data_IF_054601119081
#
_entry.id   IF_054601119081
#
_cell.length_a   1.000
_cell.length_b   1.000
_cell.length_c   1.000
_cell.angle_alpha   90.00
_cell.angle_beta   90.00
_cell.angle_gamma   90.00
#
_symmetry.space_group_name_H-M   'P 1'
#
loop_
_entity.id
_entity.type
_entity.pdbx_description
1 polymer ?
#
# COMPACT_ATOMS: atom_id res chain seq x y z
N UNK A 1 -13.62 3.77 -25.03
CA UNK A 1 -14.62 3.36 -23.71
C UNK A 1 -14.50 4.74 -22.94
N UNK A 2 -15.90 4.87 -22.56
CA UNK A 2 -16.33 6.09 -21.59
C UNK A 2 -16.44 5.67 -20.25
N UNK A 3 -15.70 5.83 -19.44
CA UNK A 3 -15.36 5.40 -17.75
C UNK A 3 -16.09 6.18 -16.45
N UNK A 4 -16.82 5.65 -15.80
CA UNK A 4 -17.39 6.00 -14.52
C UNK A 4 -16.57 5.89 -13.20
N UNK A 5 -15.37 6.37 -13.07
CA UNK A 5 -15.51 6.51 -11.35
C UNK A 5 -15.49 6.99 -10.41
N UNK A 6 -16.35 5.82 -9.34
CA UNK A 6 -17.06 6.47 -8.25
C UNK A 6 -15.27 5.81 -6.62
N UNK A 7 -15.24 7.26 -6.05
CA UNK A 7 -14.31 7.28 -5.14
C UNK A 7 -13.08 6.89 -6.07
N UNK A 8 -12.71 7.76 -6.55
CA UNK A 8 -11.42 7.47 -7.53
C UNK A 8 -10.46 8.04 -6.78
N UNK A 9 -10.13 8.68 -6.13
CA UNK A 9 -8.77 8.93 -5.35
C UNK A 9 -7.51 9.34 -6.14
N UNK A 10 -6.67 8.94 -6.30
CA UNK A 10 -5.31 9.33 -7.42
C UNK A 10 -5.49 8.84 -8.71
N UNK A 11 -6.41 8.94 -9.45
CA UNK A 11 -6.82 7.70 -10.71
C UNK A 11 -6.51 7.07 -10.95
N UNK A 12 -6.04 5.52 -10.09
CA UNK A 12 -5.48 4.52 -10.19
C UNK A 12 -6.15 3.95 -11.40
N UNK A 13 -7.25 4.09 -11.61
CA UNK A 13 -8.24 3.25 -12.52
C UNK A 13 -7.37 3.99 -13.99
N UNK A 14 -7.81 5.46 -14.21
CA UNK A 14 -7.08 5.82 -15.33
C UNK A 14 -5.90 5.40 -15.88
N UNK A 15 -4.62 5.56 -14.34
CA UNK A 15 -3.47 4.69 -15.41
C UNK A 15 -3.61 3.50 -15.71
N UNK A 16 -4.49 2.49 -15.07
CA UNK A 16 -4.34 1.11 -15.02
C UNK A 16 -5.02 0.84 -16.23
N UNK A 17 -6.32 1.35 -17.18
CA UNK A 17 -6.71 1.44 -18.48
C UNK A 17 -5.67 1.98 -19.51
N UNK A 18 -4.39 2.78 -18.95
CA UNK A 18 -3.81 3.34 -19.56
C UNK A 18 -2.52 2.14 -20.29
N UNK A 19 -2.17 1.76 -18.97
CA UNK A 19 -1.24 0.04 -18.71
C UNK A 19 -2.20 -1.11 -19.80
N UNK A 20 -3.18 -1.36 -19.34
CA UNK A 20 -3.77 -1.87 -20.09
C UNK A 20 -3.71 -1.78 -21.45
N UNK A 21 -3.33 -0.70 -22.19
CA UNK A 21 -3.67 -0.50 -23.59
C UNK A 21 -5.04 0.03 -24.07
N UNK A 22 -5.99 0.01 -23.33
CA UNK A 22 -7.29 0.72 -23.46
C UNK A 22 -7.52 1.80 -23.86
N UNK A 23 -8.40 2.34 -24.89
CA UNK A 23 -8.26 3.58 -25.14
C UNK A 23 -9.31 4.49 -24.49
N UNK A 24 -9.25 5.29 -23.60
CA UNK A 24 -10.41 6.05 -22.91
C UNK A 24 -10.92 7.11 -23.75
N UNK A 25 -12.11 7.19 -23.96
CA UNK A 25 -13.18 8.28 -24.89
C UNK A 25 -12.92 9.64 -23.88
N UNK A 26 -13.84 9.34 -22.33
CA UNK A 26 -13.88 10.45 -21.67
C UNK A 26 -14.49 9.42 -20.43
N UNK A 27 -13.61 10.24 -19.35
CA UNK A 27 -13.25 9.87 -17.78
C UNK A 27 -14.12 10.54 -16.84
N UNK A 28 -15.31 9.98 -16.21
CA UNK A 28 -15.87 11.05 -15.29
C UNK A 28 -15.72 10.48 -13.79
N UNK A 29 -15.33 11.34 -13.00
CA UNK A 29 -14.87 10.72 -11.65
C UNK A 29 -15.53 11.48 -10.27
N UNK A 30 -15.99 10.85 -9.51
CA UNK A 30 -16.25 11.53 -8.22
C UNK A 30 -15.11 11.09 -7.06
N UNK A 31 -14.58 12.37 -6.44
CA UNK A 31 -13.95 12.05 -5.30
C UNK A 31 -13.98 13.32 -4.52
N UNK A 32 -14.13 13.55 -3.13
CA UNK A 32 -14.06 14.65 -2.56
C UNK A 32 -12.63 15.07 -1.62
N UNK A 33 -11.92 14.40 -1.59
CA UNK A 33 -10.46 14.53 -1.02
C UNK A 33 -9.86 15.19 -2.10
N UNK A 34 -10.30 16.62 -1.65
CA UNK A 34 -9.47 17.54 -2.72
C UNK A 34 -7.69 17.59 -2.54
N UNK A 35 -6.79 16.45 -1.97
CA UNK A 35 -5.60 16.20 -2.28
C UNK A 35 -5.20 15.01 -3.69
N UNK A 36 -6.43 14.14 -3.15
CA UNK A 36 -6.61 13.12 -4.51
C UNK A 36 -7.15 13.95 -5.69
N UNK A 37 -8.05 14.93 -5.95
CA UNK A 37 -8.10 15.49 -7.17
C UNK A 37 -7.15 16.75 -7.48
N UNK A 38 -5.99 17.27 -6.35
CA UNK A 38 -5.14 17.59 -7.25
C UNK A 38 -3.83 17.28 -7.52
N UNK A 39 -3.97 15.62 -7.39
CA UNK A 39 -2.91 14.94 -8.05
C UNK A 39 -3.40 14.20 -8.99
N UNK A 40 -4.78 13.70 -9.03
CA UNK A 40 -5.77 13.66 -10.46
C UNK A 40 -5.57 14.57 -12.14
N UNK A 41 -5.51 15.63 -10.95
CA UNK A 41 -5.68 17.08 -12.50
C UNK A 41 -4.39 17.17 -12.70
N UNK A 42 -3.56 16.81 -11.79
CA UNK A 42 -1.80 17.31 -12.45
C UNK A 42 -1.50 15.75 -13.62
N UNK A 43 -1.86 14.74 -13.30
CA UNK A 43 -1.51 13.83 -14.06
C UNK A 43 -2.11 13.18 -15.16
N UNK A 44 -3.83 13.82 -14.68
CA UNK A 44 -4.96 13.46 -16.20
C UNK A 44 -5.74 14.87 -15.90
N UNK A 45 -5.03 15.55 -16.76
CA UNK A 45 -6.47 17.06 -16.85
C UNK A 45 -7.57 16.62 -17.68
N UNK A 46 -7.66 15.53 -18.45
CA UNK A 46 -8.62 15.15 -18.94
C UNK A 46 -9.80 14.54 -18.35
N UNK A 47 -9.71 14.57 -16.94
CA UNK A 47 -11.27 13.55 -15.92
C UNK A 47 -11.29 14.99 -15.70
N UNK A 48 -13.17 14.63 -15.91
CA UNK A 48 -14.44 15.63 -15.14
C UNK A 48 -13.78 15.07 -13.90
N UNK A 49 -14.46 16.20 -12.82
CA UNK A 49 -14.49 15.99 -11.58
C UNK A 49 -15.75 16.09 -10.99
N UNK A 50 -16.81 15.09 -10.26
CA UNK A 50 -17.87 15.94 -9.94
C UNK A 50 -18.58 15.89 -8.37
N UNK A 51 -17.42 15.46 -7.90
CA UNK A 51 -17.30 15.73 -6.12
C UNK A 51 -17.97 14.25 -5.43
N UNK A 52 -18.96 14.85 -5.02
CA UNK A 52 -19.40 14.02 -4.01
C UNK A 52 -20.60 12.99 -4.45
N UNK A 53 -20.19 11.89 -4.42
CA UNK A 53 -21.38 10.63 -4.54
C UNK A 53 -22.50 10.85 -4.51
N UNK A 54 -22.53 11.63 -3.44
CA UNK A 54 -24.44 11.63 -3.17
C UNK A 54 -24.77 12.49 -4.05
N UNK A 55 -24.50 13.30 -4.30
CA UNK A 55 -24.86 14.88 -5.18
C UNK A 55 -24.97 14.10 -6.65
N UNK A 56 -24.31 12.85 -6.81
CA UNK A 56 -24.29 12.57 -8.34
C UNK A 56 -25.68 12.15 -9.01
N UNK A 57 -26.36 12.59 -9.96
CA UNK A 57 -27.14 12.32 -11.20
C UNK A 57 -26.74 11.29 -12.07
N UNK A 58 -26.63 10.17 -11.88
CA UNK A 58 -26.25 8.97 -12.85
C UNK A 58 -26.73 8.72 -14.51
N UNK A 59 -27.90 9.00 -14.31
CA UNK A 59 -28.75 8.86 -15.26
C UNK A 59 -27.77 9.50 -15.88
N UNK A 60 -27.20 10.27 -16.50
CA UNK A 60 -26.23 11.54 -16.99
C UNK A 60 -25.22 10.62 -17.71
N UNK A 61 -24.61 9.46 -17.34
CA UNK A 61 -23.76 8.53 -18.10
C UNK A 61 -24.35 7.50 -18.68
N UNK A 62 -25.69 7.27 -18.83
CA UNK A 62 -26.25 6.13 -19.45
C UNK A 62 -25.52 6.29 -21.01
N UNK A 63 -25.31 4.13 -20.83
CA UNK A 63 -24.07 4.16 -22.01
C UNK A 63 -22.48 4.21 -21.88
N UNK A 64 -21.92 4.60 -20.36
CA UNK A 64 -21.09 4.21 -20.24
C UNK A 64 -20.14 2.61 -20.43
N UNK A 65 -19.43 2.83 -20.59
CA UNK A 65 -19.14 0.96 -20.80
C UNK A 65 -18.45 0.76 -19.60
N UNK A 66 -17.76 1.64 -18.22
CA UNK A 66 -17.40 0.52 -17.77
C UNK A 66 -17.43 1.52 -16.29
N UNK A 67 -17.59 1.27 -15.26
CA UNK A 67 -18.01 1.52 -14.20
C UNK A 67 -16.85 0.88 -13.09
N UNK A 68 -16.07 1.69 -12.46
CA UNK A 68 -15.01 1.76 -11.76
C UNK A 68 -15.39 2.09 -10.32
N UNK A 69 -14.98 1.67 -9.05
CA UNK A 69 -15.15 1.99 -7.82
C UNK A 69 -14.61 1.26 -6.42
N UNK A 70 -14.21 1.81 -5.42
CA UNK A 70 -13.77 1.39 -3.95
C UNK A 70 -13.69 2.40 -3.32
N UNK A 71 -15.27 1.42 -2.73
CA UNK A 71 -15.39 2.20 -1.04
C UNK A 71 -15.01 2.12 -0.33
N UNK A 72 -15.01 3.58 0.63
CA UNK A 72 -14.13 3.78 1.61
C UNK A 72 -13.65 2.31 2.91
N UNK A 73 -12.83 1.85 2.37
CA UNK A 73 -12.91 0.49 3.21
C UNK A 73 -12.46 1.09 4.95
N UNK A 74 -12.30 2.20 5.27
CA UNK A 74 -12.11 2.33 6.65
C UNK A 74 -13.37 2.01 7.93
N UNK A 75 -14.22 1.84 7.56
CA UNK A 75 -15.62 1.43 8.49
C UNK A 75 -15.40 -0.09 8.38
N UNK A 76 -14.89 -0.97 7.13
CA UNK A 76 -14.99 -2.36 7.68
C UNK A 76 -13.61 -3.10 7.64
N UNK A 77 -12.93 -2.54 8.00
CA UNK A 77 -11.37 -2.93 8.50
C UNK A 77 -11.15 -3.11 9.49
N UNK A 78 -10.57 -4.46 9.62
CA UNK A 78 -9.81 -4.72 11.21
C UNK A 78 -9.37 -3.98 12.04
N UNK A 79 -8.62 -3.29 11.04
CA UNK A 79 -7.87 -2.21 11.88
C UNK A 79 -8.25 -1.20 12.84
N UNK A 80 -9.80 -0.77 12.42
CA UNK A 80 -11.11 -0.41 13.47
C UNK A 80 -11.61 -0.72 14.62
N UNK A 81 -11.53 -0.21 15.63
CA UNK A 81 -11.88 -1.00 17.17
C UNK A 81 -13.43 -1.12 17.07
N UNK A 82 -14.32 -0.31 16.57
CA UNK A 82 -15.70 -0.40 16.24
C UNK A 82 -16.21 -0.17 14.78
N UNK A 83 -15.37 -1.33 13.94
CA UNK A 83 -15.74 -1.38 12.91
C UNK A 83 -17.36 -1.60 12.33
N UNK A 84 -18.03 -1.24 11.24
CA UNK A 84 -19.30 -1.97 11.21
C UNK A 84 -19.28 -3.48 10.50
N UNK A 85 -20.18 -4.70 10.71
CA UNK A 85 -20.17 -5.76 10.80
C UNK A 85 -21.58 -6.04 9.83
N UNK A 86 -22.79 -4.88 9.96
CA UNK A 86 -23.71 -4.95 9.32
C UNK A 86 -23.82 -3.82 8.89
N UNK A 87 -25.13 -4.11 7.30
CA UNK A 87 -25.47 -3.43 6.27
C UNK A 87 -25.52 -1.93 6.76
N UNK A 88 -25.78 -1.50 7.69
CA UNK A 88 -26.81 -0.39 8.02
C UNK A 88 -26.20 0.90 8.19
N UNK A 89 -24.79 0.66 8.56
CA UNK A 89 -24.04 2.14 7.86
C UNK A 89 -23.05 2.71 7.04
N UNK A 90 -22.57 3.72 7.28
CA UNK A 90 -21.92 4.40 5.91
C UNK A 90 -20.83 3.83 5.46
N UNK A 91 -20.46 2.74 5.60
CA UNK A 91 -19.83 1.81 4.25
C UNK A 91 -20.80 1.70 3.28
N UNK A 92 -21.70 1.14 4.35
CA UNK A 92 -22.59 0.40 3.31
C UNK A 92 -23.57 1.19 2.49
N UNK A 93 -23.59 2.43 3.14
CA UNK A 93 -24.26 3.57 2.63
C UNK A 93 -23.59 4.04 1.25
N UNK A 94 -22.22 4.68 0.99
CA UNK A 94 -21.58 4.57 -0.15
C UNK A 94 -21.24 3.49 -1.01
N UNK A 95 -21.72 1.93 -0.37
CA UNK A 95 -21.88 0.93 -1.67
C UNK A 95 -22.64 1.26 -2.37
N UNK A 96 -24.05 1.30 -1.78
CA UNK A 96 -25.29 1.85 -2.70
C UNK A 96 -25.81 2.80 -3.10
N UNK A 97 -24.78 3.72 -2.84
CA UNK A 97 -24.36 4.65 -4.06
C UNK A 97 -23.66 4.49 -5.16
N UNK A 98 -22.86 3.13 -4.90
CA UNK A 98 -22.05 2.39 -6.26
C UNK A 98 -22.97 1.44 -6.90
N UNK A 99 -24.00 1.43 -6.21
CA UNK A 99 -24.76 0.10 -7.13
C UNK A 99 -26.19 1.07 -8.06
N UNK A 100 -26.37 2.01 -7.16
CA UNK A 100 -27.24 3.11 -7.97
C UNK A 100 -26.81 3.58 -9.43
N UNK A 101 -25.45 3.85 -9.12
CA UNK A 101 -24.42 4.81 -10.21
C UNK A 101 -24.27 3.38 -11.12
N UNK A 102 -24.10 1.70 -10.59
CA UNK A 102 -24.69 1.09 -12.07
C UNK A 102 -25.71 0.53 -12.64
N UNK A 103 -26.57 0.83 -11.90
CA UNK A 103 -28.02 0.79 -12.52
C UNK A 103 -28.61 1.78 -13.62
N UNK A 104 -28.08 3.14 -12.73
CA UNK A 104 -28.82 4.16 -13.57
C UNK A 104 -27.84 4.51 -14.34
N UNK A 105 -26.64 4.31 -14.45
CA UNK A 105 -25.62 4.30 -15.90
C UNK A 105 -25.83 3.00 -16.72
N UNK A 106 -26.23 2.03 -16.31
CA UNK A 106 -25.96 1.09 -17.26
C UNK A 106 -25.04 0.20 -17.60
N UNK A 107 -24.19 0.65 -16.90
CA UNK A 107 -22.34 0.59 -17.48
C UNK A 107 -22.06 -0.94 -18.09
N UNK A 108 -21.84 -1.58 -18.88
CA UNK A 108 -21.74 -2.87 -19.72
C UNK A 108 -20.73 -3.89 -18.47
N UNK A 109 -20.00 -3.23 -17.90
CA UNK A 109 -18.43 -3.57 -16.95
C UNK A 109 -18.68 -2.99 -15.72
N UNK A 110 -18.46 -4.01 -14.81
CA UNK A 110 -18.06 -2.95 -13.40
C UNK A 110 -16.99 -3.96 -12.72
N UNK A 111 -16.08 -3.24 -11.76
CA UNK A 111 -14.88 -3.38 -11.12
C UNK A 111 -15.30 -2.87 -9.37
N UNK A 112 -15.95 -3.65 -8.67
CA UNK A 112 -15.53 -3.31 -7.39
C UNK A 112 -14.49 -3.29 -6.84
N UNK A 113 -13.86 -2.57 -5.55
CA UNK A 113 -12.73 -3.30 -4.55
C UNK A 113 -13.38 -3.03 -3.36
N UNK A 114 -12.59 -3.57 -2.57
CA UNK A 114 -12.29 -3.31 -1.18
C UNK A 114 -11.17 -4.50 -0.47
N UNK A 115 -11.45 -4.53 1.43
CA UNK A 115 -10.81 -5.08 2.01
C UNK A 115 -11.00 -6.29 2.03
N UNK A 116 -9.75 -7.43 2.14
CA UNK A 116 -10.10 -8.74 1.97
C UNK A 116 -10.64 -9.20 3.69
N UNK A 117 -10.30 -8.28 4.96
CA UNK A 117 -10.76 -8.48 5.93
C UNK A 117 -12.49 -7.69 6.62
N UNK A 118 -13.09 -7.34 5.21
CA UNK A 118 -14.46 -7.24 5.25
C UNK A 118 -15.29 -8.23 5.91
N UNK A 119 -16.34 -7.97 7.06
CA UNK A 119 -16.82 -9.14 7.21
C UNK A 119 -17.61 -9.56 6.55
N UNK A 120 -17.92 -10.87 6.76
CA UNK A 120 -18.41 -12.00 6.22
C UNK A 120 -19.82 -11.58 5.88
N UNK A 121 -21.05 -11.46 6.80
CA UNK A 121 -22.48 -10.74 6.05
C UNK A 121 -22.04 -9.22 5.26
N UNK A 122 -21.70 -8.86 5.67
CA UNK A 122 -21.23 -7.95 4.15
C UNK A 122 -20.69 -7.94 2.85
N UNK A 123 -19.92 -9.16 3.18
CA UNK A 123 -19.27 -9.52 1.48
C UNK A 123 -20.55 -10.32 1.07
N UNK A 124 -20.92 -11.46 1.84
CA UNK A 124 -22.27 -12.12 1.23
C UNK A 124 -23.41 -11.14 0.47
N UNK A 125 -23.80 -9.95 1.33
CA UNK A 125 -24.57 -9.13 0.80
C UNK A 125 -24.35 -8.13 -0.50
N UNK A 126 -22.96 -7.80 -0.66
CA UNK A 126 -22.00 -6.98 -2.04
C UNK A 126 -22.65 -7.90 -3.13
N UNK A 127 -22.32 -10.06 -2.33
CA UNK A 127 -22.22 -10.47 -3.50
C UNK A 127 -23.38 -10.67 -3.69
N UNK A 128 -24.72 -10.51 -3.02
CA UNK A 128 -26.14 -11.01 -3.40
C UNK A 128 -26.62 -9.85 -4.18
N UNK A 129 -25.90 -8.09 -3.77
CA UNK A 129 -26.45 -7.29 -4.43
C UNK A 129 -25.77 -7.10 -6.12
N UNK A 130 -24.72 -7.52 -6.12
CA UNK A 130 -23.64 -7.08 -7.51
C UNK A 130 -23.94 -8.52 -8.17
N UNK A 131 -24.43 -10.00 -7.98
CA UNK A 131 -24.88 -11.06 -8.45
C UNK A 131 -23.93 -11.76 -8.90
N UNK A 132 -22.44 -11.18 -8.26
CA UNK A 132 -21.06 -11.93 -8.75
C UNK A 132 -20.02 -12.30 -7.24
N UNK A 133 -19.38 -13.27 -7.71
CA UNK A 133 -18.24 -13.94 -6.37
C UNK A 133 -17.35 -13.03 -6.24
N UNK A 134 -16.90 -12.54 -5.45
CA UNK A 134 -15.60 -11.97 -4.99
C UNK A 134 -14.17 -12.59 -5.31
N UNK A 135 -13.54 -12.03 -5.97
CA UNK A 135 -12.15 -12.60 -6.80
C UNK A 135 -10.65 -11.94 -5.65
N UNK A 136 -10.15 -12.78 -4.96
CA UNK A 136 -8.85 -12.48 -3.43
C UNK A 136 -8.26 -12.38 -4.63
N UNK A 137 -7.54 -11.17 -4.66
CA UNK A 137 -5.63 -11.24 -5.45
C UNK A 137 -4.89 -10.45 -4.17
N UNK A 138 -4.21 -10.78 -3.81
CA UNK A 138 -2.78 -10.78 -3.26
C UNK A 138 -2.11 -9.67 -3.94
N UNK A 139 -1.40 -8.77 -4.03
CA UNK A 139 -0.62 -7.93 -4.63
C UNK A 139 1.16 -8.40 -4.47
N UNK A 140 1.23 -9.38 -3.49
CA UNK A 140 2.48 -9.39 -3.99
C UNK A 140 2.84 -10.98 -4.72
N UNK A 141 2.03 -10.85 -5.99
CA UNK A 141 2.11 -11.36 -6.87
C UNK A 141 2.88 -10.59 -7.94
N UNK A 142 2.43 -9.40 -8.15
CA UNK A 142 2.57 -8.18 -8.55
C UNK A 142 3.57 -6.39 -8.02
N UNK A 143 3.95 -6.99 -7.11
CA UNK A 143 4.32 -5.93 -6.29
C UNK A 143 5.02 -6.69 -5.02
N UNK A 144 6.01 -5.51 -4.36
CA UNK A 144 6.91 -5.86 -3.22
C UNK A 144 5.88 -6.09 -2.45
N UNK A 145 4.38 -5.87 -2.01
CA UNK A 145 3.68 -5.72 -1.33
C UNK A 145 2.57 -6.79 -0.86
N UNK A 146 2.63 -7.52 0.12
CA UNK A 146 1.18 -8.04 1.06
C UNK A 146 0.26 -7.27 1.19
N UNK A 147 -0.85 -7.81 0.10
CA UNK A 147 -2.02 -6.72 -0.06
C UNK A 147 -3.52 -7.45 -0.32
N UNK A 148 -3.69 -8.05 0.60
CA UNK A 148 -5.02 -9.16 -0.13
C UNK A 148 -6.44 -8.28 0.22
N UNK A 149 -6.97 -8.24 -1.30
CA UNK A 149 -8.19 -7.32 -1.86
C UNK A 149 -9.24 -8.02 -2.64
N UNK A 150 -10.42 -7.64 -2.20
CA UNK A 150 -11.82 -8.47 -2.84
C UNK A 150 -12.23 -7.78 -4.30
N UNK A 151 -12.38 -8.55 -5.51
CA UNK A 151 -12.55 -7.39 -6.31
C UNK A 151 -13.86 -8.39 -7.10
N UNK A 152 -14.99 -7.59 -6.85
CA UNK A 152 -16.05 -8.34 -7.60
C UNK A 152 -16.28 -7.19 -8.76
N UNK A 153 -16.15 -8.24 -9.88
CA UNK A 153 -16.81 -7.57 -11.07
C UNK A 153 -17.26 -8.55 -11.86
N UNK A 154 -17.72 -8.31 -13.34
CA UNK A 154 -18.35 -9.46 -14.47
C UNK A 154 -17.54 -9.11 -15.48
N UNK A 155 -16.34 -8.48 -15.49
CA UNK A 155 -15.34 -8.64 -16.25
C UNK A 155 -14.44 -9.84 -16.73
N UNK A 156 -14.62 -10.55 -17.95
CA UNK A 156 -14.43 -11.67 -18.47
C UNK A 156 -13.03 -12.56 -18.21
N UNK A 157 -12.57 -13.52 -17.95
CA UNK A 157 -11.16 -14.41 -17.81
C UNK A 157 -10.41 -14.18 -16.98
N UNK A 158 -11.11 -13.11 -15.99
CA UNK A 158 -10.11 -12.75 -14.69
C UNK A 158 -9.48 -14.10 -13.37
N UNK A 159 -8.25 -13.85 -14.08
CA UNK A 159 -7.27 -15.20 -13.41
C UNK A 159 -6.62 -14.66 -12.34
N UNK A 160 -5.68 -15.11 -11.63
CA UNK A 160 -5.03 -14.80 -10.85
C UNK A 160 -3.45 -14.26 -11.39
N UNK A 161 -2.70 -13.30 -11.83
CA UNK A 161 -1.73 -12.75 -12.34
C UNK A 161 -0.46 -13.41 -11.75
N UNK A 162 0.64 -13.82 -12.61
CA UNK A 162 1.65 -14.45 -12.10
C UNK A 162 2.45 -13.78 -11.39
N UNK A 163 3.20 -14.53 -10.55
CA UNK A 163 4.51 -14.01 -9.77
C UNK A 163 5.35 -13.21 -10.14
N UNK A 164 5.46 -11.98 -9.95
CA UNK A 164 6.83 -11.59 -10.88
C UNK A 164 7.98 -11.77 -9.88
N UNK A 165 7.93 -12.20 -8.80
CA UNK A 165 9.39 -12.25 -7.78
C UNK A 165 9.58 -10.91 -7.16
N UNK A 166 9.21 -9.74 -7.18
CA UNK A 166 9.56 -8.50 -6.76
C UNK A 166 9.32 -8.54 -5.25
N UNK A 167 10.72 -8.41 -4.61
CA UNK A 167 10.93 -8.08 -3.80
C UNK A 167 11.10 -6.59 -3.01
N UNK A 168 10.86 -6.39 -1.39
CA UNK A 168 11.12 -5.48 -0.87
C UNK A 168 12.04 -4.03 -1.42
N UNK A 169 13.28 -5.17 -1.27
CA UNK A 169 14.83 -4.53 -2.00
C UNK A 169 14.70 -3.82 -3.25
N UNK A 170 13.73 -4.68 -4.16
CA UNK A 170 14.60 -3.95 -5.28
C UNK A 170 13.34 -2.98 -5.89
N UNK A 171 12.60 -2.71 -4.71
CA UNK A 171 11.93 -0.95 -4.85
C UNK A 171 12.11 -0.17 -3.98
N UNK A 172 13.60 -0.30 -3.15
CA UNK A 172 13.98 0.82 -2.23
C UNK A 172 15.04 1.87 -3.22
N UNK A 173 15.20 2.87 -2.51
CA UNK A 173 15.71 4.01 -3.37
C UNK A 173 17.38 3.80 -3.13
N UNK A 174 18.22 3.99 -3.79
CA UNK A 174 19.68 4.20 -3.10
C UNK A 174 20.11 4.91 -2.81
N UNK A 175 21.16 5.15 -1.95
CA UNK A 175 22.06 6.44 -1.52
C UNK A 175 21.06 7.78 -0.77
N UNK A 176 20.05 7.29 0.15
CA UNK A 176 18.98 8.27 0.80
C UNK A 176 20.23 8.38 1.99
N UNK A 177 20.60 10.17 2.17
CA UNK A 177 20.92 10.90 3.36
C UNK A 177 19.68 11.22 4.22
N UNK A 178 20.10 10.76 5.40
CA UNK A 178 19.44 11.23 6.80
C UNK A 178 18.45 12.53 6.94
N UNK A 179 18.91 13.38 5.99
CA UNK A 179 18.64 14.96 6.01
C UNK A 179 18.80 15.05 4.41
N UNK A 180 17.35 16.37 4.18
CA UNK A 180 18.06 16.89 2.46
C UNK A 180 18.75 18.05 2.71
N UNK A 181 19.46 18.26 3.87
CA UNK A 181 20.52 19.10 3.86
C UNK A 181 21.34 18.63 5.30
N UNK A 182 22.49 19.00 4.93
CA UNK A 182 23.70 18.30 5.43
C UNK A 182 23.82 20.37 6.81
N UNK A 183 24.38 19.87 7.90
CA UNK A 183 24.06 20.69 8.89
C UNK A 183 25.45 21.46 8.72
N UNK A 184 25.28 23.07 9.04
CA UNK A 184 26.68 23.75 8.38
C UNK A 184 27.94 22.71 9.35
N UNK A 185 29.35 22.36 8.37
CA UNK A 185 30.71 22.15 8.59
C UNK A 185 31.42 23.18 9.53
N UNK A 186 31.56 22.56 10.84
CA UNK A 186 32.40 23.65 11.60
C UNK A 186 33.67 23.25 11.66
N UNK A 187 34.73 23.66 12.51
CA UNK A 187 36.37 23.60 11.37
C UNK A 187 36.88 22.82 12.53
N UNK A 188 36.19 22.37 13.68
CA UNK A 188 36.86 21.23 15.04
C UNK A 188 36.10 20.64 15.45
N UNK A 189 36.96 19.04 14.95
CA UNK A 189 36.51 17.49 14.97
C UNK A 189 37.07 17.06 15.91
N UNK A 190 36.82 17.11 17.00
CA UNK A 190 37.25 16.20 18.46
C UNK A 190 36.35 15.66 19.11
N UNK A 191 36.09 14.82 19.54
CA UNK A 191 34.77 14.58 20.69
C UNK A 191 33.57 14.17 20.32
N UNK A 192 32.86 14.23 19.01
CA UNK A 192 31.74 13.42 19.07
C UNK A 192 31.27 12.33 19.56
N UNK A 193 29.78 12.69 20.63
CA UNK A 193 28.67 11.58 21.26
C UNK A 193 27.62 11.25 20.71
N UNK A 194 27.00 10.30 21.06
CA UNK A 194 25.69 9.95 20.02
C UNK A 194 24.66 11.14 20.64
N UNK A 195 24.60 11.36 21.70
CA UNK A 195 23.45 12.03 22.95
C UNK A 195 23.34 13.60 22.07
N UNK A 196 24.74 14.15 21.30
CA UNK A 196 24.73 15.39 20.39
C UNK A 196 23.65 15.59 19.63
N UNK A 197 23.70 14.67 18.88
CA UNK A 197 22.98 14.10 17.26
C UNK A 197 21.07 13.69 17.66
N UNK A 198 21.10 13.56 18.92
CA UNK A 198 19.72 12.63 18.80
C UNK A 198 18.88 13.61 19.96
N UNK A 199 19.47 14.88 20.93
CA UNK A 199 19.05 15.18 21.82
C UNK A 199 19.15 16.74 21.11
N UNK A 200 20.79 17.13 20.69
CA UNK A 200 21.04 18.94 20.37
C UNK A 200 20.06 18.91 19.31
N UNK A 201 20.18 17.87 17.92
CA UNK A 201 19.83 18.15 16.46
C UNK A 201 21.34 18.90 16.17
N UNK A 202 22.69 18.80 16.95
CA UNK A 202 24.11 19.30 16.22
C UNK A 202 24.67 18.05 15.69
N UNK A 203 25.27 18.52 14.29
CA UNK A 203 26.14 17.53 13.97
C UNK A 203 25.56 15.90 12.96
N UNK A 204 26.35 15.83 12.22
CA UNK A 204 25.75 14.83 11.12
C UNK A 204 27.00 13.70 11.79
N UNK A 205 27.11 12.23 11.55
CA UNK A 205 28.11 11.32 12.51
C UNK A 205 27.99 10.40 11.35
N UNK A 206 28.26 9.46 10.58
CA UNK A 206 29.08 8.26 9.87
C UNK A 206 29.91 7.80 10.98
N UNK A 207 29.39 6.76 11.08
CA UNK A 207 30.23 5.04 11.67
C UNK A 207 30.29 3.59 11.17
N UNK A 208 31.10 2.95 11.35
CA UNK A 208 31.17 2.14 10.80
C UNK A 208 31.05 0.91 11.56
N UNK A 209 30.82 -0.45 11.04
CA UNK A 209 30.31 -1.48 11.89
C UNK A 209 30.52 -2.90 12.57
N UNK A 210 29.99 -3.49 13.28
CA UNK A 210 30.10 -5.02 13.86
C UNK A 210 28.70 -5.37 14.03
N UNK A 211 28.47 -6.44 13.12
CA UNK A 211 26.98 -7.24 12.94
C UNK A 211 26.76 -8.21 14.09
N UNK A 212 25.42 -8.61 14.38
CA UNK A 212 24.68 -8.65 15.70
C UNK A 212 23.69 -9.93 15.51
N UNK A 213 23.39 -11.13 15.73
CA UNK A 213 22.54 -12.05 15.96
C UNK A 213 21.75 -12.47 17.29
N UNK A 214 20.22 -12.79 17.32
CA UNK A 214 19.93 -13.22 18.30
C UNK A 214 20.40 -14.78 18.92
N UNK A 215 20.22 -15.13 19.99
CA UNK A 215 20.02 -16.14 20.39
C UNK A 215 19.56 -16.12 21.87
N UNK A 216 18.90 -17.36 21.95
CA UNK A 216 18.13 -17.87 23.06
C UNK A 216 19.09 -18.20 24.54
N UNK A 217 19.40 -17.84 25.42
CA UNK A 217 19.97 -18.22 26.52
C UNK A 217 19.59 -18.65 27.59
N UNK A 218 19.36 -19.74 28.46
CA UNK A 218 18.93 -19.85 29.76
C UNK A 218 18.84 -19.06 30.70
N UNK A 219 18.37 -18.64 31.16
CA UNK A 219 18.33 -17.44 32.85
C UNK A 219 17.91 -18.06 33.97
N UNK A 220 18.22 -19.08 34.80
CA UNK A 220 18.31 -19.61 35.65
C UNK A 220 17.24 -20.98 35.19
N UNK A 221 17.81 -21.72 34.71
CA UNK A 221 17.26 -23.12 34.73
C UNK A 221 15.76 -23.38 33.91
N UNK A 222 15.02 -22.54 34.37
CA UNK A 222 13.69 -22.21 33.75
C UNK A 222 12.95 -21.52 32.48
N UNK A 223 13.84 -20.64 31.83
CA UNK A 223 13.48 -19.57 31.46
C UNK A 223 14.40 -19.33 30.35
N UNK A 224 14.22 -18.93 29.02
CA UNK A 224 14.66 -18.72 27.88
C UNK A 224 14.50 -17.34 27.52
N UNK A 225 15.09 -16.12 27.25
CA UNK A 225 15.40 -14.89 27.42
C UNK A 225 16.29 -14.69 25.94
N UNK A 226 16.08 -13.98 24.96
CA UNK A 226 16.50 -13.58 24.25
C UNK A 226 17.25 -12.45 24.10
N UNK A 227 19.06 -12.76 23.86
CA UNK A 227 20.14 -12.11 23.68
C UNK A 227 20.43 -11.58 22.47
N UNK A 228 21.00 -10.56 22.16
CA UNK A 228 21.62 -10.23 20.95
C UNK A 228 22.98 -10.16 21.27
N UNK A 229 23.61 -10.75 20.22
CA UNK A 229 25.31 -10.93 20.74
C UNK A 229 25.89 -11.16 19.07
N UNK A 230 26.55 -9.68 19.33
CA UNK A 230 27.44 -9.72 17.69
C UNK A 230 28.00 -10.45 17.22
N UNK A 231 28.17 -11.17 15.72
CA UNK A 231 28.80 -12.12 14.62
C UNK A 231 29.71 -11.31 13.85
N UNK A 232 30.83 -11.25 14.01
CA UNK A 232 31.87 -10.19 13.59
C UNK A 232 31.99 -11.00 11.65
N UNK A 233 30.99 -12.41 11.44
CA UNK A 233 31.02 -13.29 9.93
C UNK A 233 29.93 -12.36 9.14
N UNK A 234 28.78 -11.52 9.34
CA UNK A 234 27.77 -11.05 9.10
C UNK A 234 27.13 -11.68 8.23
N UNK A 235 26.62 -12.74 8.77
CA UNK A 235 25.94 -13.82 8.06
C UNK A 235 24.65 -14.13 8.88
N UNK A 236 24.01 -14.31 7.75
CA UNK A 236 22.33 -15.08 8.81
C UNK A 236 22.63 -16.21 8.79
N UNK A 237 21.72 -16.70 9.44
CA UNK A 237 21.29 -18.92 9.55
C UNK A 237 21.13 -18.60 8.50
N UNK A 238 21.26 -20.27 7.95
CA UNK A 238 20.75 -21.07 7.16
C UNK A 238 19.51 -21.79 7.31
N UNK A 239 18.40 -21.62 6.22
CA UNK A 239 17.28 -22.53 6.69
C UNK A 239 17.52 -24.03 6.63
N UNK A 240 17.09 -24.68 7.45
CA UNK A 240 17.39 -26.29 7.71
C UNK A 240 16.23 -26.81 6.79
N UNK A 241 16.66 -28.02 5.90
CA UNK A 241 17.04 -29.15 5.09
C UNK A 241 15.07 -29.50 5.07
N UNK A 242 14.06 -29.13 4.96
CA UNK A 242 13.51 -30.16 4.37
C UNK A 242 12.30 -29.11 3.32
N UNK A 243 12.36 -29.97 2.23
CA UNK A 243 12.25 -29.45 0.98
C UNK A 243 10.62 -28.64 0.38
N UNK A 244 10.43 -28.16 -0.15
CA UNK A 244 9.53 -27.29 -1.91
C UNK A 244 9.39 -26.30 -1.10
N UNK A 245 9.78 -25.44 -2.32
CA UNK A 245 9.42 -23.71 -2.88
C UNK A 245 9.41 -22.68 -1.81
N UNK A 246 10.64 -21.99 -1.68
CA UNK A 246 11.20 -21.09 -0.92
C UNK A 246 10.49 -19.47 -1.74
N UNK A 247 8.72 -19.78 -2.31
CA UNK A 247 8.82 -18.01 -2.45
C UNK A 247 7.92 -17.58 -1.15
N UNK A 248 9.32 -16.28 -0.75
CA UNK A 248 8.84 -15.47 -0.07
C UNK A 248 7.71 -14.34 0.13
N UNK A 249 6.83 -15.03 0.00
CA UNK A 249 5.25 -14.49 0.21
C UNK A 249 4.53 -13.78 1.46
N UNK A 250 5.52 -13.53 2.24
CA UNK A 250 5.08 -12.72 3.47
C UNK A 250 6.25 -12.06 4.10
N UNK A 251 5.71 -10.87 4.78
CA UNK A 251 6.46 -10.15 5.37
C UNK A 251 7.10 -10.89 6.19
N UNK A 252 8.96 -10.42 6.68
CA UNK A 252 9.76 -11.21 7.27
C UNK A 252 9.78 -9.86 8.14
N UNK A 253 9.01 -10.13 9.73
CA UNK A 253 9.05 -9.50 10.89
C UNK A 253 10.37 -10.15 11.52
N UNK A 254 11.44 -8.80 11.92
CA UNK A 254 12.64 -9.07 12.43
C UNK A 254 12.54 -8.82 13.66
N UNK A 255 12.18 -7.58 13.93
CA UNK A 255 12.08 -7.44 15.85
C UNK A 255 10.57 -6.41 15.79
N UNK A 256 10.63 -5.70 16.91
CA UNK A 256 9.84 -4.73 17.48
C UNK A 256 10.66 -3.43 18.07
N UNK A 257 10.23 -2.34 18.13
CA UNK A 257 10.26 -1.00 19.31
C UNK A 257 9.22 -1.23 20.31
N UNK A 258 9.44 -0.79 21.34
CA UNK A 258 8.54 -0.93 22.60
C UNK A 258 7.44 -1.93 22.59
N UNK A 259 6.22 -1.50 22.66
CA UNK A 259 5.11 -2.95 23.33
C UNK A 259 4.75 -3.37 21.60
N UNK A 260 5.51 -3.36 20.57
CA UNK A 260 5.06 -4.37 19.37
C UNK A 260 3.52 -3.85 18.66
N UNK A 261 3.43 -2.56 18.86
CA UNK A 261 1.95 -2.28 18.32
C UNK A 261 2.34 -2.11 16.22
N UNK A 262 1.45 -1.86 16.09
CA UNK A 262 1.21 -2.16 14.13
C UNK A 262 2.10 -1.14 13.83
N UNK A 263 2.34 0.28 14.37
CA UNK A 263 3.62 1.25 13.52
C UNK A 263 5.18 0.82 14.77
N UNK A 264 5.29 -0.31 15.16
CA UNK A 264 6.21 -0.30 16.12
C UNK A 264 7.00 -1.47 15.52
N UNK A 265 6.66 -2.14 14.37
CA UNK A 265 7.53 -3.81 14.05
C UNK A 265 8.36 -3.58 13.09
N UNK A 266 9.50 -3.78 12.85
CA UNK A 266 10.57 -3.82 12.15
C UNK A 266 10.43 -5.14 10.83
N UNK A 267 10.39 -4.68 10.25
CA UNK A 267 10.37 -6.01 8.94
C UNK A 267 11.97 -6.02 8.09
N UNK A 268 11.87 -6.91 7.61
CA UNK A 268 13.36 -7.10 6.79
C UNK A 268 12.56 -6.63 5.15
N UNK A 269 13.92 -5.94 4.15
CA UNK A 269 13.85 -5.69 2.95
C UNK A 269 14.12 -7.60 1.95
N UNK A 270 14.41 -8.04 2.70
CA UNK A 270 14.35 -9.77 2.11
C UNK A 270 13.32 -9.98 1.73
N UNK A 271 12.07 -9.88 2.07
CA UNK A 271 10.85 -9.82 2.29
C UNK A 271 9.69 -9.10 1.50
N UNK A 272 8.72 -9.51 1.45
CA UNK A 272 7.83 -8.47 1.25
C UNK A 272 7.75 -7.57 2.07
N UNK A 273 6.76 -6.26 1.62
CA UNK A 273 6.07 -5.27 2.57
C UNK A 273 5.08 -5.70 2.93
N UNK A 274 4.59 -4.68 4.64
CA UNK A 274 2.84 -5.10 4.63
C UNK A 274 2.34 -4.32 4.46
N UNK A 275 1.00 -4.51 4.06
CA UNK A 275 -0.29 -3.24 3.65
C UNK A 275 0.02 -2.15 4.14
N UNK A 276 0.01 -0.92 3.28
CA UNK A 276 0.37 0.46 3.92
C UNK A 276 -1.43 0.81 4.23
N UNK A 277 -0.85 1.71 5.20
CA UNK A 277 -2.64 2.19 5.89
C UNK A 277 -2.70 3.61 5.94
N UNK A 278 -3.71 4.16 5.34
CA UNK A 278 -3.53 5.93 5.03
C UNK A 278 -4.00 6.44 6.54
N UNK A 279 -4.42 5.81 7.66
CA UNK A 279 -4.42 6.71 8.92
C UNK A 279 -3.69 5.97 10.05
N UNK A 280 -2.93 4.94 9.82
CA UNK A 280 -1.78 4.17 10.63
C UNK A 280 -1.10 5.50 11.48
N UNK A 281 -0.92 5.17 12.78
CA UNK A 281 -0.30 5.80 13.52
C UNK A 281 1.09 5.36 14.59
N UNK A 282 1.86 5.86 14.99
CA UNK A 282 3.42 5.48 15.42
C UNK A 282 4.35 5.88 14.95
N UNK A 283 5.45 5.07 15.36
CA UNK A 283 6.56 5.75 14.84
C UNK A 283 7.21 5.24 13.26
N UNK A 284 6.46 3.98 12.64
CA UNK A 284 6.74 3.21 11.58
C UNK A 284 4.91 4.08 10.97
N UNK A 285 3.65 4.90 11.10
CA UNK A 285 2.67 5.19 10.73
C UNK A 285 2.87 4.90 9.25
N UNK A 286 1.91 4.69 8.92
CA UNK A 286 1.48 4.26 7.74
C UNK A 286 2.04 3.00 6.69
N UNK A 287 3.59 2.73 6.31
CA UNK A 287 3.86 2.01 6.03
C UNK A 287 5.02 0.83 6.67
N UNK A 288 4.83 0.82 8.15
CA UNK A 288 5.85 0.07 9.16
C UNK A 288 7.19 0.41 9.19
N UNK A 289 8.15 0.09 9.98
CA UNK A 289 9.64 0.22 9.76
C UNK A 289 9.92 -0.97 9.50
N UNK A 290 11.25 -0.48 8.78
CA UNK A 290 11.94 -1.35 7.61
C UNK A 290 13.85 -1.14 8.05
N UNK A 291 14.20 -2.54 8.22
CA UNK A 291 16.00 -2.28 8.03
C UNK A 291 16.31 -2.72 6.99
N UNK A 292 16.71 -1.34 6.84
CA UNK A 292 17.84 -1.31 5.22
C UNK A 292 19.37 -1.22 5.15
N UNK A 293 19.85 -2.18 4.49
CA UNK A 293 21.06 -2.39 4.86
C UNK A 293 21.50 -1.26 3.50
N UNK A 294 22.81 -0.48 4.00
CA UNK A 294 23.06 0.66 3.43
C UNK A 294 24.40 0.04 2.71
N UNK A 295 25.14 0.21 1.52
CA UNK A 295 26.22 -0.37 0.65
C UNK A 295 27.68 -0.33 1.48
N UNK A 296 28.35 0.07 2.74
CA UNK A 296 29.03 -0.16 3.65
C UNK A 296 28.66 -0.95 5.11
N UNK A 297 27.67 -1.46 4.61
CA UNK A 297 27.49 -2.90 5.65
C UNK A 297 26.42 -2.56 6.49
N UNK A 298 26.37 -1.14 6.86
CA UNK A 298 25.60 -0.64 7.93
C UNK A 298 23.84 -0.69 7.85
N UNK A 299 23.08 -0.63 8.38
CA UNK A 299 21.65 -0.01 8.43
C UNK A 299 21.09 0.69 9.22
N UNK A 300 19.83 1.31 8.24
CA UNK A 300 19.20 2.35 8.92
C UNK A 300 17.77 1.78 8.80
N UNK A 301 16.76 1.57 9.98
CA UNK A 301 15.39 1.50 10.63
C UNK A 301 14.86 2.73 10.33
N UNK A 302 14.15 2.47 9.19
CA UNK A 302 13.09 4.31 8.28
C UNK A 302 12.05 3.43 8.17
N UNK A 303 11.24 4.42 7.67
CA UNK A 303 9.82 4.44 7.01
C UNK A 303 9.99 4.46 5.32
N UNK A 304 9.18 4.09 5.09
CA UNK A 304 9.29 4.07 3.40
C UNK A 304 9.26 5.50 2.71
N UNK A 305 10.29 5.86 1.80
CA UNK A 305 10.28 6.90 1.43
C UNK A 305 8.09 6.88 1.05
N UNK A 306 7.79 8.14 0.53
CA UNK A 306 6.89 8.63 -0.86
C UNK A 306 6.82 7.90 -1.78
N UNK A 307 8.26 7.82 -2.81
CA UNK A 307 8.41 7.32 -3.91
C UNK A 307 8.24 5.67 -4.35
N UNK A 308 9.17 4.97 -2.77
CA UNK A 308 9.25 3.94 -2.32
C UNK A 308 7.88 3.39 -2.20
N UNK A 309 6.64 4.35 -1.00
CA UNK A 309 5.36 3.88 -1.49
C UNK A 309 4.23 3.65 -2.30
N UNK A 310 4.66 4.65 -3.47
CA UNK A 310 4.41 4.39 -4.62
C UNK A 310 4.23 3.55 -5.63
N UNK A 311 5.60 2.78 -5.38
CA UNK A 311 5.98 1.80 -6.37
C UNK A 311 5.49 0.65 -5.67
N UNK A 312 5.51 0.69 -4.19
CA UNK A 312 4.39 -0.26 -3.61
C UNK A 312 3.17 -0.68 -4.45
N UNK A 313 2.31 0.24 -4.69
CA UNK A 313 1.38 0.57 -4.94
C UNK A 313 1.52 0.71 -7.09
N UNK A 314 2.55 0.05 -7.27
CA UNK A 314 2.91 0.02 -8.78
C UNK A 314 3.14 1.35 -9.36
N UNK A 315 2.73 2.37 -8.48
CA UNK A 315 2.89 3.91 -9.28
C UNK A 315 4.14 4.32 -10.07
N UNK A 316 3.91 5.00 -11.36
CA UNK A 316 5.20 5.64 -11.59
C UNK A 316 6.09 6.81 -9.62
N UNK A 317 7.41 6.74 -10.25
CA UNK A 317 8.07 7.88 -9.82
C UNK A 317 7.29 8.96 -9.56
N UNK A 318 7.11 9.95 -8.15
CA UNK A 318 6.51 11.37 -7.96
C UNK A 318 5.00 11.20 -8.79
N UNK A 319 4.82 10.06 -8.37
CA UNK A 319 3.19 10.02 -9.06
C UNK A 319 2.19 11.24 -8.34
N UNK A 320 2.66 11.08 -6.78
CA UNK A 320 1.76 12.09 -5.75
C UNK A 320 2.55 12.95 -5.37
N UNK A 321 3.40 13.80 -6.28
CA UNK A 321 4.30 14.44 -6.21
C UNK A 321 3.28 16.21 -5.95
N UNK A 322 3.83 17.33 -5.41
CA UNK A 322 2.60 18.47 -5.33
C UNK A 322 1.97 18.44 -4.02
N UNK A 323 2.00 17.55 -3.55
CA UNK A 323 1.38 17.77 -2.07
C UNK A 323 2.00 17.12 -0.65
N UNK A 324 2.01 17.36 0.62
CA UNK A 324 2.59 17.18 1.74
C UNK A 324 2.90 15.80 1.36
N UNK A 325 4.20 15.32 2.26
CA UNK A 325 4.38 13.86 2.22
C UNK A 325 3.28 12.83 3.27
N UNK A 326 2.85 13.75 3.99
CA UNK A 326 1.27 12.76 5.01
C UNK A 326 0.48 12.86 3.82
N UNK A 327 0.23 13.39 3.23
CA UNK A 327 -0.87 13.54 1.71
C UNK A 327 -0.56 12.59 1.22
N UNK A 328 0.39 12.37 0.84
CA UNK A 328 0.86 11.35 -0.53
C UNK A 328 0.51 10.23 0.25
N UNK A 329 1.51 9.98 1.35
CA UNK A 329 1.04 8.29 2.07
C UNK A 329 -0.54 8.17 2.77
N UNK A 330 -1.55 8.88 2.56
CA UNK A 330 -2.69 8.95 2.74
C UNK A 330 -3.47 8.70 1.39
N UNK A 331 -3.51 9.21 0.69
CA UNK A 331 -3.12 8.92 -1.35
C UNK A 331 -3.02 7.33 -1.32
N UNK A 332 -1.82 6.91 -1.36
CA UNK A 332 -1.40 5.77 -2.00
C UNK A 332 -1.96 5.02 -0.93
N UNK A 333 -2.05 4.97 0.38
CA UNK A 333 -2.42 3.63 1.24
C UNK A 333 -3.71 3.50 0.94
N UNK A 334 -4.74 4.14 0.30
CA UNK A 334 -6.20 4.53 0.07
C UNK A 334 -6.01 4.03 -1.57
N UNK A 335 -5.11 4.21 -2.31
CA UNK A 335 -4.97 3.94 -3.81
C UNK A 335 -5.14 2.31 -3.98
N UNK A 336 -5.17 2.13 -5.37
CA UNK A 336 -5.13 0.49 -5.73
C UNK A 336 -3.47 0.24 -6.58
N UNK A 337 -3.45 -0.98 -5.90
CA UNK A 337 -2.22 -1.05 -7.27
C UNK A 337 -2.48 -1.69 -8.42
N UNK A 338 -2.02 -0.63 -9.16
CA UNK A 338 -2.18 -0.65 -10.52
C UNK A 338 -2.16 -1.42 -11.02
N UNK A 339 -1.19 -2.28 -10.75
CA UNK A 339 -0.54 -3.15 -11.86
C UNK A 339 -1.43 -5.03 -11.53
N UNK A 340 -2.40 -5.14 -10.48
CA UNK A 340 -3.78 -5.90 -10.15
C UNK A 340 -4.90 -4.94 -11.23
N UNK A 341 -5.08 -4.35 -10.70
CA UNK A 341 -6.11 -3.06 -11.69
C UNK A 341 -6.09 -3.54 -13.66
N UNK A 342 -4.76 -3.25 -13.47
CA UNK A 342 -4.23 -3.07 -15.33
C UNK A 342 -4.83 -4.88 -15.22
N UNK A 343 -4.34 -5.70 -14.92
CA UNK A 343 -4.52 -7.41 -15.34
C UNK A 343 -6.01 -7.79 -15.20
N UNK A 344 -6.63 -7.25 -14.26
CA UNK A 344 -8.02 -7.39 -14.28
C UNK A 344 -8.48 -6.91 -15.10
N UNK A 345 -8.48 -5.59 -15.51
CA UNK A 345 -9.14 -5.00 -16.65
C UNK A 345 -8.59 -5.49 -17.89
N UNK A 346 -7.22 -6.38 -18.48
CA UNK A 346 -6.87 -6.71 -19.69
C UNK A 346 -8.13 -7.89 -19.84
N UNK A 347 -8.82 -8.11 -19.12
CA UNK A 347 -9.91 -9.15 -20.01
C UNK A 347 -10.82 -8.68 -20.57
N UNK A 348 -10.96 -7.10 -20.67
CA UNK A 348 -11.49 -6.86 -21.44
C UNK A 348 -11.00 -6.73 -23.28
N UNK A 349 -9.96 -6.81 -23.67
CA UNK A 349 -9.24 -6.87 -24.53
C UNK A 349 -10.16 -8.10 -25.62
N UNK A 350 -11.07 -9.02 -25.47
CA UNK A 350 -11.19 -9.72 -25.49
C UNK A 350 -12.63 -9.81 -26.30
N UNK A 351 -13.31 -8.59 -25.93
CA UNK A 351 -15.04 -8.63 -25.81
C UNK A 351 -14.98 -7.75 -27.29
#
# INVERSE_FOLDING_TARGET
MKVLSLFDGISCGMLALQRAGIPVECYDAFEIDKYAVTVSKRNFPVIVHHGNVYDGDFTKFQGYDLLLGGSPCTYWSIAKKDREVDCNGEGFRLFKEYVRALEESGCKYFLYENNYSVHQRIKDEITRVLGVEPIMINSALVSAQNRKRCYWTNIPNVVQPEDKGILLADILENGMSWQDKSYCMTASYDGAVIYNTLERKQRTMVAVPVGAAQRGRYVDGEKTEQHIEVREDGKSNCLTTVQKDSLVCAPVRIGHYGKGGQGQRIYSVVGKSVTLSANGGGQGAKTGLYKIDLPDGDYVIRKLTPVEAERLQTLPDNYTAGISNTQRYKCIGNGWTVDVIAHILGGLHND
#
